data_IF_898309917242
#
_entry.id   IF_898309917242
#
_cell.length_a   1.000
_cell.length_b   1.000
_cell.length_c   1.000
_cell.angle_alpha   90.00
_cell.angle_beta   90.00
_cell.angle_gamma   90.00
#
_symmetry.space_group_name_H-M   'P 1'
#
loop_
_entity.id
_entity.type
_entity.pdbx_description
1 polymer ?
#
# COMPACT_ATOMS: atom_id res chain seq x y z
N UNK A 1 12.99 0.36 41.00
CA UNK A 1 13.39 -0.73 40.02
C UNK A 1 12.99 0.32 39.01
N UNK A 2 13.20 0.99 37.92
CA UNK A 2 12.75 2.12 37.09
C UNK A 2 12.85 1.32 35.22
N UNK A 3 11.37 1.26 35.16
CA UNK A 3 11.14 0.43 33.84
C UNK A 3 10.72 1.49 32.86
N UNK A 4 11.60 2.28 32.17
CA UNK A 4 11.42 3.03 31.15
C UNK A 4 11.27 2.51 29.70
N UNK A 5 10.00 1.95 29.04
CA UNK A 5 9.13 1.78 28.10
C UNK A 5 9.82 2.87 27.17
N UNK A 6 10.60 2.75 26.43
CA UNK A 6 10.52 3.18 25.24
C UNK A 6 9.64 2.62 23.82
N UNK A 7 8.67 3.06 24.35
CA UNK A 7 7.50 2.76 22.70
C UNK A 7 7.82 3.42 21.61
N UNK A 8 9.19 3.20 20.68
CA UNK A 8 9.81 3.25 19.64
C UNK A 8 8.50 2.90 18.24
N UNK A 9 7.29 3.55 18.02
CA UNK A 9 6.65 3.37 17.09
C UNK A 9 7.18 2.86 15.44
N UNK A 10 7.54 1.92 15.48
CA UNK A 10 8.46 1.26 14.09
C UNK A 10 7.78 1.63 13.00
N UNK A 11 6.25 1.97 13.30
CA UNK A 11 4.92 2.06 11.92
C UNK A 11 5.30 3.10 11.37
N UNK A 12 5.93 4.23 12.03
CA UNK A 12 6.29 5.38 10.98
C UNK A 12 7.50 5.50 9.79
N UNK A 13 8.43 4.48 9.95
CA UNK A 13 9.45 4.55 9.16
C UNK A 13 8.58 3.29 8.36
N UNK A 14 8.36 2.52 8.40
CA UNK A 14 7.41 1.76 7.56
C UNK A 14 6.71 1.98 6.07
N UNK A 15 6.10 3.44 6.94
CA UNK A 15 5.22 4.31 5.93
C UNK A 15 6.42 4.86 4.99
N UNK A 16 7.20 5.38 5.50
CA UNK A 16 7.95 5.99 4.92
C UNK A 16 9.28 5.44 3.74
N UNK A 17 8.89 4.33 4.05
CA UNK A 17 9.80 3.21 2.90
C UNK A 17 8.56 3.04 1.95
N UNK A 18 7.24 2.94 2.30
CA UNK A 18 6.12 2.57 1.15
C UNK A 18 5.91 3.52 0.52
N UNK A 19 6.12 4.94 0.52
CA UNK A 19 5.76 6.13 0.07
C UNK A 19 6.50 6.11 -1.10
N UNK A 20 7.97 5.55 -1.15
CA UNK A 20 8.71 5.93 -2.63
C UNK A 20 7.92 4.10 -3.73
N UNK A 21 7.31 3.83 -2.85
CA UNK A 21 7.04 2.75 -4.20
C UNK A 21 5.26 2.90 -4.07
N UNK A 22 4.83 3.36 -3.83
CA UNK A 22 3.37 4.06 -3.70
C UNK A 22 3.20 5.52 -4.98
N UNK A 23 4.99 5.96 -5.07
CA UNK A 23 4.58 7.41 -5.68
C UNK A 23 5.13 6.06 -7.26
N UNK A 24 5.97 5.35 -7.33
CA UNK A 24 6.38 4.61 -8.28
C UNK A 24 5.07 3.80 -8.76
N UNK A 25 4.21 3.28 -7.93
CA UNK A 25 3.10 2.66 -8.49
C UNK A 25 2.28 4.11 -9.03
N UNK A 26 2.01 5.06 -8.49
CA UNK A 26 1.09 6.39 -8.88
C UNK A 26 1.27 6.37 -10.54
N UNK A 27 2.76 6.58 -10.71
CA UNK A 27 2.85 7.09 -12.00
C UNK A 27 2.53 6.22 -12.99
N UNK A 28 3.07 4.63 -12.88
CA UNK A 28 2.57 3.34 -13.68
C UNK A 28 1.11 2.84 -14.25
N UNK A 29 0.38 3.12 -12.95
CA UNK A 29 -1.22 3.09 -13.46
C UNK A 29 -1.28 4.21 -13.94
N UNK A 30 -0.64 5.41 -13.27
CA UNK A 30 -1.23 6.76 -14.79
C UNK A 30 -1.26 6.25 -16.12
N UNK A 31 -0.09 6.03 -16.28
CA UNK A 31 0.22 5.58 -17.43
C UNK A 31 -0.63 4.42 -17.94
N UNK A 32 -0.94 3.22 -17.05
CA UNK A 32 -1.53 2.04 -17.66
C UNK A 32 -2.82 2.84 -18.08
N UNK A 33 -4.09 3.59 -17.48
CA UNK A 33 -4.93 4.29 -17.53
C UNK A 33 -5.02 5.41 -18.44
N UNK A 34 -3.88 5.98 -19.36
CA UNK A 34 -3.70 7.03 -19.95
C UNK A 34 -4.15 8.38 -19.04
N UNK A 35 -4.36 8.20 -17.69
CA UNK A 35 -4.68 9.49 -17.15
C UNK A 35 -3.06 10.12 -16.97
N UNK A 36 -3.24 11.86 -17.35
CA UNK A 36 -2.66 12.73 -16.74
C UNK A 36 -3.09 13.29 -15.03
N UNK A 37 -2.24 12.81 -14.38
CA UNK A 37 -2.30 13.88 -12.73
C UNK A 37 -2.60 15.19 -12.98
N UNK A 38 -3.25 15.88 -12.42
CA UNK A 38 -3.32 17.19 -12.56
C UNK A 38 -4.76 17.83 -11.99
N UNK A 39 -4.77 19.45 -11.75
CA UNK A 39 -5.66 19.95 -11.16
C UNK A 39 -6.78 19.83 -12.31
N UNK A 40 -6.55 19.75 -13.78
CA UNK A 40 -7.02 20.12 -14.29
C UNK A 40 -8.01 18.77 -14.90
N UNK A 41 -7.57 18.15 -14.66
CA UNK A 41 -7.33 16.45 -14.60
C UNK A 41 -9.36 16.45 -13.96
N UNK A 42 -10.23 15.28 -14.53
CA UNK A 42 -11.23 15.27 -14.14
C UNK A 42 -11.14 14.80 -12.54
N UNK A 43 -11.69 14.87 -11.23
CA UNK A 43 -11.92 14.47 -10.32
C UNK A 43 -11.27 12.65 -10.45
N UNK A 44 -12.65 12.48 -10.83
CA UNK A 44 -13.01 11.09 -11.13
C UNK A 44 -11.87 10.49 -11.55
N UNK A 45 -10.78 10.87 -13.05
CA UNK A 45 -9.41 10.50 -13.54
C UNK A 45 -8.42 10.53 -12.48
N UNK A 46 -8.60 11.37 -11.54
CA UNK A 46 -7.07 11.28 -10.79
C UNK A 46 -7.59 10.21 -9.61
N UNK A 47 -9.17 10.64 -9.78
CA UNK A 47 -9.53 9.17 -8.42
C UNK A 47 -9.43 7.91 -8.77
N UNK A 48 -9.35 7.57 -9.75
CA UNK A 48 -9.34 6.33 -10.44
C UNK A 48 -8.03 5.78 -10.03
N UNK A 49 -6.96 6.52 -10.18
CA UNK A 49 -5.32 6.32 -10.27
C UNK A 49 -5.27 5.46 -8.46
N UNK A 50 -5.59 6.62 -7.81
CA UNK A 50 -5.92 6.20 -6.18
C UNK A 50 -6.93 5.17 -6.12
N UNK A 51 -7.48 4.67 -6.83
CA UNK A 51 -8.65 3.64 -6.47
C UNK A 51 -7.91 2.45 -6.40
N UNK A 52 -6.87 2.57 -7.89
CA UNK A 52 -5.84 1.46 -8.59
C UNK A 52 -5.47 0.96 -7.63
N UNK A 53 -4.13 1.70 -7.15
CA UNK A 53 -3.52 1.94 -5.98
C UNK A 53 -3.37 1.10 -5.09
N UNK A 54 -5.06 1.16 -4.70
CA UNK A 54 -5.44 1.15 -3.43
C UNK A 54 -6.34 -0.47 -3.61
N UNK A 55 -6.94 -1.15 -4.99
CA UNK A 55 -6.92 -2.46 -4.86
C UNK A 55 -5.91 -3.13 -4.96
N UNK A 56 -4.77 -2.76 -5.58
CA UNK A 56 -3.48 -3.48 -6.04
C UNK A 56 -2.99 -4.06 -4.71
N UNK A 57 -2.83 -2.84 -3.69
CA UNK A 57 -2.45 -2.93 -2.57
C UNK A 57 -3.30 -3.73 -1.35
N UNK A 58 -4.44 -4.07 -1.43
CA UNK A 58 -5.47 -4.62 -0.73
C UNK A 58 -5.32 -6.20 -1.24
N UNK A 59 -5.02 -6.48 -2.78
CA UNK A 59 -5.24 -7.78 -3.51
C UNK A 59 -3.50 -8.38 -3.29
N UNK A 60 -2.73 -7.55 -2.66
CA UNK A 60 -0.92 -8.21 -2.18
C UNK A 60 -1.26 -8.59 -0.84
N UNK A 61 -2.03 -7.76 -0.27
CA UNK A 61 -2.20 -7.87 1.23
C UNK A 61 -3.41 -9.26 2.04
N UNK A 62 -4.31 -9.71 0.48
CA UNK A 62 -4.72 -10.61 1.16
C UNK A 62 -4.17 -11.99 0.60
N UNK A 63 -3.25 -11.74 -0.65
CA UNK A 63 -2.59 -13.02 -1.04
C UNK A 63 -1.56 -13.26 0.36
N UNK A 64 -0.76 -12.30 1.12
CA UNK A 64 0.20 -12.24 1.78
C UNK A 64 -0.53 -13.07 3.16
N UNK A 65 -2.15 -12.74 3.07
CA UNK A 65 -3.17 -13.69 4.22
C UNK A 65 -3.44 -14.80 4.30
N UNK A 66 -3.74 -15.08 3.00
CA UNK A 66 -3.90 -16.58 1.88
C UNK A 66 -2.59 -17.37 2.03
N UNK A 67 -1.53 -16.84 2.02
CA UNK A 67 -0.57 -17.55 2.16
C UNK A 67 -0.24 -17.97 3.74
N UNK A 68 -0.29 -17.12 4.69
CA UNK A 68 -0.25 -17.37 6.14
C UNK A 68 -1.05 -18.38 6.66
N UNK A 69 -2.77 -18.32 5.83
CA UNK A 69 -3.69 -19.42 6.28
C UNK A 69 -3.30 -20.88 6.04
N UNK A 70 -2.35 -21.16 4.77
CA UNK A 70 -2.18 -22.49 4.29
C UNK A 70 -1.14 -23.18 4.69
N UNK A 71 -0.30 -21.95 5.32
CA UNK A 71 0.54 -22.37 6.12
C UNK A 71 0.63 -23.31 7.96
N UNK A 72 -0.54 -22.31 8.06
CA UNK A 72 -1.08 -22.86 9.64
C UNK A 72 -1.82 -24.13 9.32
N UNK A 73 -2.58 -24.92 7.69
CA UNK A 73 -3.73 -26.01 8.29
C UNK A 73 -2.00 -26.82 7.42
N UNK A 74 -1.03 -26.89 7.14
CA UNK A 74 -0.38 -27.98 7.03
C UNK A 74 0.74 -28.83 8.15
N UNK A 75 0.51 -27.71 9.63
CA UNK A 75 1.08 -28.01 10.54
C UNK A 75 0.04 -27.98 11.64
N UNK A 76 -0.64 -28.86 11.10
CA UNK A 76 -1.85 -29.52 12.50
C UNK A 76 -1.88 -31.21 11.84
#
# INVERSE_FOLDING_TARGET
>A
MNIQRHENNNNEIHISAAASAIEQMKCEFARELGITLGPETSARANGSVGGEITKQIVQMGEEQLMGQYRLHQHTI
#
